data_IF_764270027387
#
_entry.id   IF_764270027387
#
_cell.length_a   1.000
_cell.length_b   1.000
_cell.length_c   1.000
_cell.angle_alpha   90.00
_cell.angle_beta   90.00
_cell.angle_gamma   90.00
#
_symmetry.space_group_name_H-M   'P 1'
#
loop_
_entity.id
_entity.type
_entity.pdbx_description
1 polymer ?
2 water ?
#
# COMPACT_ATOMS: atom_id res chain seq x y z
N UNK A 1 12.95 -5.39 7.12
CA UNK A 1 12.56 -4.75 5.83
C UNK A 1 12.76 -3.24 5.83
N UNK A 2 12.69 -2.64 4.64
CA UNK A 2 12.86 -1.19 4.46
C UNK A 2 12.25 -0.75 3.13
N UNK A 3 10.95 -1.02 2.97
CA UNK A 3 10.22 -0.69 1.76
C UNK A 3 9.95 0.77 1.50
N UNK A 4 10.05 1.15 0.23
CA UNK A 4 9.79 2.51 -0.21
C UNK A 4 8.37 2.60 -0.73
N UNK A 5 7.80 3.80 -0.68
CA UNK A 5 6.42 4.00 -1.12
C UNK A 5 6.14 5.26 -1.93
N UNK A 6 5.06 5.20 -2.70
CA UNK A 6 4.63 6.34 -3.50
C UNK A 6 5.70 7.07 -4.31
N UNK A 7 5.68 8.40 -4.23
CA UNK A 7 6.61 9.24 -4.96
C UNK A 7 8.07 8.91 -4.63
N UNK A 8 8.30 8.50 -3.39
CA UNK A 8 9.64 8.17 -2.93
C UNK A 8 10.17 6.96 -3.70
N UNK A 9 9.37 5.89 -3.74
CA UNK A 9 9.74 4.67 -4.45
C UNK A 9 9.94 5.01 -5.92
N UNK A 10 9.06 5.84 -6.46
CA UNK A 10 9.20 6.26 -7.86
C UNK A 10 10.58 6.86 -7.95
N UNK A 11 10.83 7.81 -7.06
CA UNK A 11 12.09 8.51 -7.03
C UNK A 11 13.27 7.55 -6.96
N UNK A 12 13.17 6.52 -6.15
CA UNK A 12 14.26 5.57 -6.09
C UNK A 12 14.49 5.00 -7.47
N UNK A 13 13.46 4.41 -8.06
CA UNK A 13 13.58 3.83 -9.39
C UNK A 13 14.29 4.74 -10.37
N UNK A 14 13.89 6.00 -10.45
CA UNK A 14 14.57 6.92 -11.37
C UNK A 14 16.05 6.96 -11.05
N UNK A 15 16.35 7.13 -9.77
CA UNK A 15 17.74 7.18 -9.34
C UNK A 15 18.46 5.98 -9.91
N UNK A 16 18.00 4.79 -9.54
CA UNK A 16 18.62 3.56 -10.01
C UNK A 16 18.93 3.58 -11.51
N UNK A 17 18.02 4.16 -12.29
CA UNK A 17 18.20 4.25 -13.73
C UNK A 17 19.44 5.08 -14.04
N UNK A 18 19.67 6.11 -13.22
CA UNK A 18 20.82 6.96 -13.38
C UNK A 18 22.07 6.15 -13.04
N UNK A 19 22.04 5.51 -11.88
CA UNK A 19 23.15 4.67 -11.43
C UNK A 19 23.47 3.59 -12.47
N UNK A 20 22.66 3.52 -13.53
CA UNK A 20 22.88 2.53 -14.59
C UNK A 20 23.16 3.17 -15.94
N UNK A 21 23.23 4.49 -15.97
CA UNK A 21 23.49 5.24 -17.19
C UNK A 21 22.19 5.49 -17.93
N UNK A 22 21.23 4.59 -17.74
CA UNK A 22 19.92 4.71 -18.39
C UNK A 22 19.28 6.01 -17.96
N UNK A 23 19.43 7.04 -18.80
CA UNK A 23 18.90 8.37 -18.55
C UNK A 23 17.57 8.62 -19.23
N UNK A 24 17.52 8.37 -20.53
CA UNK A 24 16.28 8.59 -21.27
C UNK A 24 15.14 7.80 -20.60
N UNK A 25 15.53 6.74 -19.89
CA UNK A 25 14.58 5.90 -19.17
C UNK A 25 14.07 6.64 -17.96
N UNK A 26 15.01 7.19 -17.19
CA UNK A 26 14.68 7.97 -16.00
C UNK A 26 13.88 9.18 -16.46
N UNK A 27 14.22 9.70 -17.63
CA UNK A 27 13.51 10.85 -18.20
C UNK A 27 12.10 10.42 -18.61
N UNK A 28 11.97 9.18 -19.08
CA UNK A 28 10.71 8.58 -19.51
C UNK A 28 9.72 8.47 -18.35
N UNK A 29 10.21 7.99 -17.20
CA UNK A 29 9.37 7.86 -16.02
C UNK A 29 8.69 9.20 -15.75
N UNK A 30 9.48 10.25 -15.57
CA UNK A 30 8.92 11.57 -15.31
C UNK A 30 7.85 11.87 -16.35
N UNK A 31 8.17 11.65 -17.62
CA UNK A 31 7.20 11.90 -18.66
C UNK A 31 5.93 11.11 -18.31
N UNK A 32 6.08 9.86 -17.89
CA UNK A 32 4.93 9.04 -17.55
C UNK A 32 4.17 9.54 -16.30
N UNK A 33 4.88 9.74 -15.18
CA UNK A 33 4.20 10.18 -13.98
C UNK A 33 3.45 11.50 -14.23
N UNK A 34 4.04 12.40 -15.03
CA UNK A 34 3.40 13.68 -15.33
C UNK A 34 2.13 13.48 -16.16
N UNK A 35 2.25 12.86 -17.32
CA UNK A 35 1.08 12.65 -18.18
C UNK A 35 0.03 11.73 -17.56
N UNK A 36 0.03 11.59 -16.23
CA UNK A 36 -0.93 10.72 -15.56
C UNK A 36 -1.36 11.30 -14.22
N UNK A 37 -1.35 12.63 -14.11
CA UNK A 37 -1.69 13.31 -12.87
C UNK A 37 -3.19 13.43 -12.59
N UNK A 38 -3.97 13.73 -13.62
CA UNK A 38 -5.41 13.86 -13.47
C UNK A 38 -6.12 12.57 -13.08
N UNK A 39 -5.58 11.43 -13.51
CA UNK A 39 -6.15 10.11 -13.22
C UNK A 39 -6.67 10.04 -11.79
N UNK A 40 -5.83 10.48 -10.87
CA UNK A 40 -6.13 10.48 -9.44
C UNK A 40 -7.45 11.20 -9.20
N UNK A 41 -7.60 12.33 -9.88
CA UNK A 41 -8.79 13.17 -9.77
C UNK A 41 -10.04 12.36 -10.14
N UNK A 42 -10.01 11.76 -11.32
CA UNK A 42 -11.11 10.98 -11.85
C UNK A 42 -11.31 9.55 -11.40
N UNK A 43 -10.24 8.79 -11.20
CA UNK A 43 -10.39 7.38 -10.80
C UNK A 43 -9.94 7.11 -9.38
N UNK A 44 -9.22 8.07 -8.79
CA UNK A 44 -8.73 7.88 -7.45
C UNK A 44 -7.26 7.54 -7.36
N UNK A 45 -6.85 7.31 -6.13
CA UNK A 45 -5.49 7.01 -5.77
C UNK A 45 -5.01 5.59 -6.16
N UNK A 46 -5.76 4.56 -5.75
CA UNK A 46 -5.38 3.18 -6.07
C UNK A 46 -5.12 3.00 -7.55
N UNK A 47 -6.07 3.48 -8.36
CA UNK A 47 -5.98 3.42 -9.81
C UNK A 47 -4.72 4.15 -10.29
N UNK A 48 -4.49 5.34 -9.75
CA UNK A 48 -3.34 6.13 -10.13
C UNK A 48 -2.06 5.36 -9.78
N UNK A 49 -2.03 4.84 -8.56
CA UNK A 49 -0.89 4.08 -8.10
C UNK A 49 -0.69 2.76 -8.86
N UNK A 50 -1.79 2.13 -9.25
CA UNK A 50 -1.74 0.86 -9.97
C UNK A 50 -1.16 1.04 -11.35
N UNK A 51 -1.35 2.21 -11.94
CA UNK A 51 -0.81 2.46 -13.27
C UNK A 51 0.69 2.76 -13.17
N UNK A 52 1.06 3.68 -12.29
CA UNK A 52 2.45 4.03 -12.15
C UNK A 52 3.28 2.83 -11.68
N UNK A 53 2.81 2.14 -10.64
CA UNK A 53 3.52 0.99 -10.09
C UNK A 53 3.67 -0.13 -11.11
N UNK A 54 2.60 -0.42 -11.83
CA UNK A 54 2.68 -1.47 -12.83
C UNK A 54 3.73 -1.08 -13.84
N UNK A 55 3.76 0.22 -14.15
CA UNK A 55 4.68 0.82 -15.08
C UNK A 55 6.12 0.63 -14.59
N UNK A 56 6.34 0.85 -13.30
CA UNK A 56 7.68 0.70 -12.76
C UNK A 56 8.08 -0.77 -12.81
N UNK A 57 7.11 -1.67 -12.59
CA UNK A 57 7.41 -3.10 -12.62
C UNK A 57 7.93 -3.42 -13.99
N UNK A 58 7.18 -3.01 -15.02
CA UNK A 58 7.58 -3.23 -16.39
C UNK A 58 8.99 -2.73 -16.63
N UNK A 59 9.33 -1.55 -16.13
CA UNK A 59 10.68 -1.04 -16.30
C UNK A 59 11.67 -1.95 -15.54
N UNK A 60 11.47 -2.08 -14.23
CA UNK A 60 12.34 -2.91 -13.42
C UNK A 60 12.51 -4.33 -13.93
N UNK A 61 11.49 -4.87 -14.60
CA UNK A 61 11.57 -6.24 -15.10
C UNK A 61 12.41 -6.38 -16.34
N UNK A 62 12.27 -5.46 -17.29
CA UNK A 62 13.08 -5.62 -18.50
C UNK A 62 14.55 -5.27 -18.26
N UNK A 63 14.85 -4.51 -17.21
CA UNK A 63 16.23 -4.16 -16.89
C UNK A 63 16.88 -5.33 -16.18
N UNK A 64 16.11 -6.02 -15.35
CA UNK A 64 16.63 -7.18 -14.63
C UNK A 64 17.02 -8.26 -15.61
N UNK A 65 16.78 -7.99 -16.89
CA UNK A 65 17.11 -8.92 -17.98
C UNK A 65 18.32 -8.38 -18.75
N UNK A 66 18.79 -7.20 -18.35
CA UNK A 66 19.94 -6.57 -18.99
C UNK A 66 21.12 -6.46 -18.01
N UNK A 67 20.84 -6.06 -16.78
CA UNK A 67 21.88 -5.91 -15.77
C UNK A 67 21.74 -6.94 -14.66
N UNK A 68 22.64 -6.91 -13.68
CA UNK A 68 22.63 -7.87 -12.57
C UNK A 68 22.53 -7.21 -11.19
N UNK A 69 22.76 -5.91 -11.14
CA UNK A 69 22.71 -5.11 -9.92
C UNK A 69 21.61 -5.55 -8.94
N UNK A 70 22.00 -6.05 -7.77
CA UNK A 70 21.00 -6.50 -6.78
C UNK A 70 19.95 -5.44 -6.48
N UNK A 71 20.32 -4.17 -6.62
CA UNK A 71 19.37 -3.09 -6.35
C UNK A 71 18.10 -3.25 -7.20
N UNK A 72 18.24 -3.86 -8.38
CA UNK A 72 17.09 -4.06 -9.25
C UNK A 72 16.03 -4.97 -8.63
N UNK A 73 16.42 -6.18 -8.24
CA UNK A 73 15.46 -7.11 -7.66
C UNK A 73 14.93 -6.54 -6.36
N UNK A 74 15.83 -6.02 -5.53
CA UNK A 74 15.41 -5.44 -4.25
C UNK A 74 14.33 -4.40 -4.55
N UNK A 75 14.58 -3.55 -5.53
CA UNK A 75 13.64 -2.52 -5.90
C UNK A 75 12.37 -3.10 -6.55
N UNK A 76 12.54 -4.09 -7.41
CA UNK A 76 11.41 -4.73 -8.06
C UNK A 76 10.46 -5.31 -7.03
N UNK A 77 11.00 -5.97 -6.03
CA UNK A 77 10.18 -6.54 -4.97
C UNK A 77 9.25 -5.49 -4.33
N UNK A 78 9.80 -4.33 -3.99
CA UNK A 78 9.03 -3.23 -3.37
C UNK A 78 7.85 -2.73 -4.24
N UNK A 79 8.14 -2.42 -5.51
CA UNK A 79 7.09 -1.99 -6.40
C UNK A 79 6.02 -3.06 -6.42
N UNK A 80 6.43 -4.31 -6.54
CA UNK A 80 5.50 -5.43 -6.56
C UNK A 80 4.69 -5.40 -5.23
N UNK A 81 5.40 -5.26 -4.12
CA UNK A 81 4.79 -5.20 -2.80
C UNK A 81 3.76 -4.07 -2.70
N UNK A 82 4.14 -2.91 -3.24
CA UNK A 82 3.28 -1.71 -3.23
C UNK A 82 2.04 -1.90 -4.09
N UNK A 83 2.20 -2.60 -5.20
CA UNK A 83 1.10 -2.85 -6.11
C UNK A 83 0.07 -3.65 -5.38
N UNK A 84 0.54 -4.74 -4.80
CA UNK A 84 -0.32 -5.63 -4.04
C UNK A 84 -1.10 -4.94 -2.92
N UNK A 85 -0.44 -4.09 -2.15
CA UNK A 85 -1.16 -3.40 -1.09
C UNK A 85 -2.21 -2.49 -1.70
N UNK A 86 -1.83 -1.80 -2.76
CA UNK A 86 -2.71 -0.88 -3.45
C UNK A 86 -3.96 -1.56 -3.97
N UNK A 87 -3.81 -2.75 -4.53
CA UNK A 87 -4.97 -3.42 -5.07
C UNK A 87 -5.83 -4.15 -4.05
N UNK A 88 -5.29 -4.43 -2.87
CA UNK A 88 -6.07 -5.11 -1.85
C UNK A 88 -7.23 -4.26 -1.32
N UNK A 89 -8.31 -4.91 -0.92
CA UNK A 89 -9.47 -4.19 -0.38
C UNK A 89 -9.72 -4.67 1.04
N UNK A 90 -10.69 -4.07 1.72
CA UNK A 90 -11.01 -4.44 3.09
C UNK A 90 -12.39 -5.12 3.21
N UNK A 91 -12.67 -6.07 2.31
CA UNK A 91 -13.95 -6.79 2.34
C UNK A 91 -13.96 -8.01 1.39
N UNK B 1 -7.53 1.87 -40.33
CA UNK B 1 -6.45 1.27 -39.48
C UNK B 1 -7.02 0.64 -38.21
N UNK B 2 -6.71 -0.65 -38.00
CA UNK B 2 -7.16 -1.38 -36.82
C UNK B 2 -5.95 -1.61 -35.93
N UNK B 3 -6.15 -1.53 -34.62
CA UNK B 3 -5.07 -1.70 -33.65
C UNK B 3 -5.40 -2.81 -32.64
N UNK B 4 -4.38 -3.31 -31.94
CA UNK B 4 -4.54 -4.38 -30.95
C UNK B 4 -5.06 -3.86 -29.61
N UNK B 5 -5.89 -4.68 -28.96
CA UNK B 5 -6.48 -4.33 -27.69
C UNK B 5 -6.48 -5.51 -26.72
N UNK B 6 -6.46 -5.21 -25.43
CA UNK B 6 -6.48 -6.25 -24.41
C UNK B 6 -5.55 -7.44 -24.59
N UNK B 7 -6.13 -8.64 -24.49
CA UNK B 7 -5.41 -9.90 -24.62
C UNK B 7 -4.47 -9.92 -25.81
N UNK B 8 -4.99 -9.52 -26.97
CA UNK B 8 -4.18 -9.51 -28.18
C UNK B 8 -3.00 -8.58 -28.02
N UNK B 9 -3.22 -7.44 -27.37
CA UNK B 9 -2.16 -6.49 -27.16
C UNK B 9 -1.12 -7.17 -26.28
N UNK B 10 -1.59 -7.91 -25.28
CA UNK B 10 -0.67 -8.61 -24.38
C UNK B 10 0.16 -9.60 -25.21
N UNK B 11 -0.50 -10.25 -26.17
CA UNK B 11 0.20 -11.22 -27.00
C UNK B 11 1.16 -10.58 -27.97
N UNK B 12 0.70 -9.62 -28.77
CA UNK B 12 1.59 -8.97 -29.70
C UNK B 12 2.90 -8.54 -29.00
N UNK B 13 2.80 -8.03 -27.77
CA UNK B 13 3.98 -7.59 -27.01
C UNK B 13 4.79 -8.79 -26.53
N UNK B 14 4.09 -9.79 -26.02
CA UNK B 14 4.76 -10.97 -25.52
C UNK B 14 5.49 -11.60 -26.69
N UNK B 15 4.90 -11.44 -27.87
CA UNK B 15 5.44 -11.97 -29.10
C UNK B 15 6.70 -11.23 -29.52
N UNK B 16 6.65 -9.90 -29.44
CA UNK B 16 7.79 -9.07 -29.81
C UNK B 16 9.01 -9.40 -28.94
N UNK B 17 8.77 -9.81 -27.70
CA UNK B 17 9.85 -10.14 -26.78
C UNK B 17 10.57 -11.37 -27.29
N UNK B 18 9.78 -12.35 -27.73
CA UNK B 18 10.33 -13.59 -28.25
C UNK B 18 11.15 -13.29 -29.49
N UNK B 19 10.61 -12.50 -30.40
CA UNK B 19 11.33 -12.13 -31.63
C UNK B 19 12.49 -11.17 -31.32
N UNK B 20 12.92 -11.13 -30.06
CA UNK B 20 14.03 -10.29 -29.65
C UNK B 20 14.94 -11.12 -28.75
N UNK B 21 14.62 -12.40 -28.66
CA UNK B 21 15.39 -13.34 -27.85
C UNK B 21 15.29 -13.09 -26.34
N UNK B 22 14.27 -12.36 -25.91
CA UNK B 22 14.10 -12.12 -24.49
C UNK B 22 12.86 -12.82 -24.00
N UNK B 23 12.91 -14.14 -24.02
CA UNK B 23 11.80 -14.98 -23.61
C UNK B 23 11.50 -14.91 -22.13
N UNK B 24 12.51 -14.61 -21.32
CA UNK B 24 12.30 -14.49 -19.89
C UNK B 24 11.36 -13.31 -19.71
N UNK B 25 11.65 -12.25 -20.45
CA UNK B 25 10.83 -11.06 -20.41
C UNK B 25 9.42 -11.53 -20.73
N UNK B 26 9.30 -12.34 -21.76
CA UNK B 26 8.01 -12.88 -22.16
C UNK B 26 7.38 -13.72 -21.07
N UNK B 27 8.17 -14.53 -20.39
CA UNK B 27 7.60 -15.38 -19.34
C UNK B 27 7.07 -14.49 -18.21
N UNK B 28 7.71 -13.33 -18.03
CA UNK B 28 7.30 -12.39 -16.98
C UNK B 28 5.89 -11.91 -17.28
N UNK B 29 5.69 -11.37 -18.48
CA UNK B 29 4.37 -10.89 -18.86
C UNK B 29 3.36 -11.98 -18.53
N UNK B 30 3.75 -13.21 -18.81
CA UNK B 30 2.90 -14.37 -18.56
C UNK B 30 2.53 -14.46 -17.10
N UNK B 31 3.52 -14.43 -16.24
CA UNK B 31 3.28 -14.54 -14.83
C UNK B 31 2.61 -13.28 -14.26
N UNK B 32 2.90 -12.12 -14.83
CA UNK B 32 2.30 -10.89 -14.34
C UNK B 32 0.79 -11.05 -14.54
N UNK B 33 0.40 -11.35 -15.76
CA UNK B 33 -1.00 -11.52 -16.10
C UNK B 33 -1.68 -12.55 -15.20
N UNK B 34 -1.00 -13.67 -14.93
CA UNK B 34 -1.60 -14.68 -14.05
C UNK B 34 -1.95 -14.02 -12.73
N UNK B 35 -0.94 -13.47 -12.06
CA UNK B 35 -1.12 -12.83 -10.76
C UNK B 35 -2.23 -11.77 -10.75
N UNK B 36 -2.40 -11.05 -11.86
CA UNK B 36 -3.43 -10.03 -11.97
C UNK B 36 -4.69 -10.64 -12.58
N UNK B 37 -5.36 -11.51 -11.82
CA UNK B 37 -6.55 -12.21 -12.31
C UNK B 37 -7.88 -11.81 -11.67
N UNK B 38 -7.98 -11.93 -10.35
CA UNK B 38 -9.21 -11.57 -9.66
C UNK B 38 -9.42 -10.09 -9.46
N UNK B 39 -8.31 -9.35 -9.49
CA UNK B 39 -8.29 -7.91 -9.34
C UNK B 39 -9.40 -7.29 -10.19
N UNK B 40 -9.66 -7.92 -11.33
CA UNK B 40 -10.70 -7.46 -12.24
C UNK B 40 -12.05 -7.41 -11.53
N UNK B 41 -12.32 -8.45 -10.75
CA UNK B 41 -13.57 -8.59 -10.00
C UNK B 41 -13.67 -7.68 -8.76
N UNK B 42 -12.52 -7.28 -8.24
CA UNK B 42 -12.50 -6.44 -7.05
C UNK B 42 -12.41 -4.94 -7.34
N UNK B 43 -11.57 -4.56 -8.29
CA UNK B 43 -11.40 -3.13 -8.59
C UNK B 43 -12.05 -2.71 -9.90
N UNK B 44 -12.59 -3.66 -10.62
CA UNK B 44 -13.21 -3.29 -11.88
C UNK B 44 -12.32 -3.64 -13.04
N UNK B 45 -12.84 -3.44 -14.24
CA UNK B 45 -12.12 -3.76 -15.45
C UNK B 45 -11.14 -2.67 -15.82
N UNK B 46 -11.54 -1.42 -15.66
CA UNK B 46 -10.67 -0.32 -16.00
C UNK B 46 -9.38 -0.43 -15.19
N UNK B 47 -9.53 -0.80 -13.93
CA UNK B 47 -8.39 -0.97 -13.04
C UNK B 47 -7.42 -2.03 -13.54
N UNK B 48 -7.93 -3.24 -13.74
CA UNK B 48 -7.11 -4.35 -14.20
C UNK B 48 -6.35 -3.97 -15.47
N UNK B 49 -7.04 -3.37 -16.42
CA UNK B 49 -6.41 -2.97 -17.68
C UNK B 49 -5.34 -1.89 -17.54
N UNK B 50 -5.53 -0.96 -16.61
CA UNK B 50 -4.56 0.11 -16.40
C UNK B 50 -3.24 -0.41 -15.82
N UNK B 51 -3.31 -1.44 -14.97
CA UNK B 51 -2.12 -2.01 -14.37
C UNK B 51 -1.29 -2.79 -15.39
N UNK B 52 -1.99 -3.64 -16.14
CA UNK B 52 -1.38 -4.48 -17.16
C UNK B 52 -0.81 -3.66 -18.29
N UNK B 53 -1.54 -2.64 -18.73
CA UNK B 53 -1.09 -1.78 -19.80
C UNK B 53 0.10 -0.94 -19.32
N UNK B 54 0.01 -0.41 -18.12
CA UNK B 54 1.12 0.38 -17.60
C UNK B 54 2.33 -0.53 -17.58
N UNK B 55 2.09 -1.77 -17.19
CA UNK B 55 3.15 -2.77 -17.12
C UNK B 55 3.76 -2.97 -18.50
N UNK B 56 2.91 -3.13 -19.50
CA UNK B 56 3.37 -3.33 -20.87
C UNK B 56 4.14 -2.12 -21.37
N UNK B 57 3.65 -0.91 -21.07
CA UNK B 57 4.33 0.29 -21.51
C UNK B 57 5.67 0.46 -20.81
N UNK B 58 5.74 -0.03 -19.58
CA UNK B 58 6.99 0.05 -18.84
C UNK B 58 8.04 -0.77 -19.56
N UNK B 59 7.61 -1.92 -20.10
CA UNK B 59 8.50 -2.80 -20.83
C UNK B 59 8.82 -2.17 -22.18
N UNK B 60 7.77 -1.91 -22.97
CA UNK B 60 7.96 -1.31 -24.29
C UNK B 60 8.84 -0.07 -24.23
N UNK B 61 8.79 0.65 -23.12
CA UNK B 61 9.57 1.86 -22.95
C UNK B 61 11.05 1.58 -22.76
N UNK B 62 11.36 0.75 -21.79
CA UNK B 62 12.75 0.42 -21.53
C UNK B 62 13.31 -0.44 -22.65
N UNK B 63 12.44 -1.18 -23.33
CA UNK B 63 12.88 -2.02 -24.45
C UNK B 63 13.44 -1.10 -25.50
N UNK B 64 12.65 -0.09 -25.85
CA UNK B 64 13.00 0.91 -26.84
C UNK B 64 14.38 1.54 -26.56
N UNK B 65 14.90 1.33 -25.36
CA UNK B 65 16.20 1.89 -25.02
C UNK B 65 17.34 0.97 -25.42
N UNK B 66 17.04 -0.09 -26.18
CA UNK B 66 18.07 -1.04 -26.60
C UNK B 66 17.90 -1.62 -28.01
N UNK B 67 16.79 -1.27 -28.67
CA UNK B 67 16.55 -1.77 -30.01
C UNK B 67 15.91 -0.68 -30.86
N UNK B 68 16.11 -0.75 -32.18
CA UNK B 68 15.55 0.24 -33.09
C UNK B 68 14.33 -0.29 -33.84
N UNK B 69 13.87 -1.48 -33.44
CA UNK B 69 12.71 -2.12 -34.05
C UNK B 69 11.52 -1.19 -34.25
N UNK B 70 11.03 -1.12 -35.49
CA UNK B 70 9.90 -0.24 -35.80
C UNK B 70 8.67 -0.69 -35.02
N UNK B 71 8.55 -2.00 -34.81
CA UNK B 71 7.43 -2.59 -34.10
C UNK B 71 7.25 -2.01 -32.68
N UNK B 72 8.35 -1.83 -31.98
CA UNK B 72 8.30 -1.30 -30.62
C UNK B 72 7.58 0.05 -30.53
N UNK B 73 7.98 1.00 -31.37
CA UNK B 73 7.36 2.32 -31.34
C UNK B 73 5.87 2.20 -31.57
N UNK B 74 5.48 1.45 -32.58
CA UNK B 74 4.06 1.31 -32.88
C UNK B 74 3.38 0.56 -31.74
N UNK B 75 4.00 -0.54 -31.33
CA UNK B 75 3.47 -1.36 -30.26
C UNK B 75 3.33 -0.53 -28.99
N UNK B 76 4.18 0.49 -28.87
CA UNK B 76 4.14 1.39 -27.72
C UNK B 76 2.96 2.34 -27.83
N UNK B 77 2.83 3.01 -28.98
CA UNK B 77 1.73 3.96 -29.16
C UNK B 77 0.37 3.25 -28.99
N UNK B 78 0.33 1.97 -29.34
CA UNK B 78 -0.91 1.21 -29.21
C UNK B 78 -1.27 1.03 -27.73
N UNK B 79 -0.30 0.58 -26.94
CA UNK B 79 -0.54 0.40 -25.52
C UNK B 79 -0.90 1.76 -24.91
N UNK B 80 -0.33 2.82 -25.47
CA UNK B 80 -0.62 4.15 -24.96
C UNK B 80 -2.08 4.53 -25.23
N UNK B 81 -2.56 4.15 -26.40
CA UNK B 81 -3.93 4.43 -26.80
C UNK B 81 -4.88 3.68 -25.89
N UNK B 82 -4.62 2.39 -25.74
CA UNK B 82 -5.41 1.50 -24.92
C UNK B 82 -5.65 2.10 -23.55
N UNK B 83 -4.60 2.69 -22.99
CA UNK B 83 -4.66 3.30 -21.67
C UNK B 83 -5.49 4.55 -21.68
N UNK B 84 -5.15 5.47 -22.57
CA UNK B 84 -5.90 6.72 -22.66
C UNK B 84 -7.40 6.43 -22.65
N UNK B 85 -7.80 5.43 -23.43
CA UNK B 85 -9.20 5.03 -23.49
C UNK B 85 -9.65 4.45 -22.17
N UNK B 86 -8.89 3.51 -21.64
CA UNK B 86 -9.24 2.87 -20.37
C UNK B 86 -9.47 3.83 -19.24
N UNK B 87 -8.53 4.75 -19.04
CA UNK B 87 -8.69 5.68 -17.93
C UNK B 87 -9.76 6.77 -18.12
N UNK B 88 -10.22 6.98 -19.35
CA UNK B 88 -11.26 7.99 -19.62
C UNK B 88 -12.63 7.59 -19.07
N UNK B 89 -13.30 8.53 -18.44
CA UNK B 89 -14.63 8.25 -17.90
C UNK B 89 -15.72 8.71 -18.85
N UNK B 90 -16.87 8.05 -18.80
CA UNK B 90 -18.00 8.41 -19.64
C UNK B 90 -18.60 9.73 -19.15
N UNK B 91 -18.67 9.88 -17.83
CA UNK B 91 -19.25 11.07 -17.21
C UNK B 91 -20.71 11.24 -17.65
N UNK C 2 6.79 -12.54 1.35
CA UNK C 2 5.48 -13.07 1.84
C UNK C 2 4.71 -11.99 2.64
N UNK C 3 4.00 -11.13 1.91
CA UNK C 3 3.22 -10.05 2.54
C UNK C 3 1.72 -10.18 2.27
N UNK C 4 0.93 -9.83 3.28
CA UNK C 4 -0.53 -9.87 3.17
C UNK C 4 -1.05 -8.45 3.14
N UNK C 5 -2.26 -8.28 2.63
CA UNK C 5 -2.83 -6.96 2.53
C UNK C 5 -4.34 -6.93 2.81
N UNK C 6 -4.88 -5.72 2.85
CA UNK C 6 -6.29 -5.55 3.08
C UNK C 6 -6.97 -6.51 4.03
N UNK C 7 -8.17 -6.94 3.63
CA UNK C 7 -8.99 -7.86 4.40
C UNK C 7 -8.16 -9.05 4.80
N UNK C 8 -7.35 -9.50 3.87
CA UNK C 8 -6.52 -10.64 4.11
C UNK C 8 -5.58 -10.46 5.30
N UNK C 9 -4.76 -9.43 5.29
CA UNK C 9 -3.85 -9.19 6.42
C UNK C 9 -4.65 -9.06 7.70
N UNK C 10 -5.85 -8.48 7.60
CA UNK C 10 -6.70 -8.32 8.78
C UNK C 10 -7.09 -9.69 9.27
N UNK C 11 -7.41 -10.58 8.34
CA UNK C 11 -7.78 -11.94 8.70
C UNK C 11 -6.60 -12.68 9.32
N UNK C 12 -5.44 -12.61 8.70
CA UNK C 12 -4.28 -13.30 9.22
C UNK C 12 -3.86 -12.75 10.59
N UNK C 13 -4.50 -11.68 11.04
CA UNK C 13 -4.16 -11.11 12.36
C UNK C 13 -5.21 -11.57 13.37
N UNK C 14 -6.46 -11.50 12.97
CA UNK C 14 -7.55 -11.94 13.81
C UNK C 14 -7.23 -13.38 14.12
N UNK C 15 -6.59 -14.04 13.15
CA UNK C 15 -6.19 -15.45 13.28
C UNK C 15 -5.13 -15.68 14.36
N UNK C 16 -4.04 -14.93 14.31
CA UNK C 16 -2.98 -15.06 15.31
C UNK C 16 -3.54 -14.89 16.72
N UNK C 17 -4.62 -14.11 16.82
CA UNK C 17 -5.26 -13.87 18.11
C UNK C 17 -5.77 -15.16 18.74
N UNK C 18 -6.52 -15.91 17.95
CA UNK C 18 -7.06 -17.17 18.41
C UNK C 18 -5.88 -18.10 18.73
N UNK C 19 -4.92 -18.19 17.81
CA UNK C 19 -3.76 -19.02 18.02
C UNK C 19 -3.17 -18.67 19.37
N UNK C 20 -3.29 -17.40 19.76
CA UNK C 20 -2.74 -16.95 21.02
C UNK C 20 -3.71 -17.15 22.19
N UNK C 21 -4.91 -17.64 21.91
CA UNK C 21 -5.88 -17.87 22.97
C UNK C 21 -6.47 -16.52 23.43
N UNK C 22 -6.76 -15.65 22.48
CA UNK C 22 -7.32 -14.33 22.77
C UNK C 22 -8.59 -14.10 21.97
N UNK C 23 -9.53 -15.04 22.08
CA UNK C 23 -10.81 -14.95 21.37
C UNK C 23 -11.46 -13.58 21.45
N UNK C 24 -11.58 -13.04 22.65
CA UNK C 24 -12.20 -11.73 22.85
C UNK C 24 -11.51 -10.70 21.94
N UNK C 25 -10.20 -10.78 21.86
CA UNK C 25 -9.42 -9.87 21.02
C UNK C 25 -9.90 -9.96 19.57
N UNK C 26 -9.94 -11.18 19.04
CA UNK C 26 -10.41 -11.38 17.68
C UNK C 26 -11.80 -10.76 17.57
N UNK C 27 -12.65 -11.02 18.56
CA UNK C 27 -13.98 -10.46 18.54
C UNK C 27 -13.84 -8.94 18.37
N UNK C 28 -12.98 -8.32 19.16
CA UNK C 28 -12.78 -6.88 19.09
C UNK C 28 -12.49 -6.42 17.66
N UNK C 29 -11.49 -7.03 17.02
CA UNK C 29 -11.14 -6.65 15.65
C UNK C 29 -12.38 -6.72 14.75
N UNK C 30 -13.11 -7.82 14.85
CA UNK C 30 -14.33 -7.99 14.06
C UNK C 30 -15.19 -6.74 14.27
N UNK C 31 -15.30 -6.32 15.52
CA UNK C 31 -16.07 -5.14 15.84
C UNK C 31 -15.43 -3.94 15.16
N UNK C 32 -14.13 -3.75 15.36
CA UNK C 32 -13.45 -2.60 14.77
C UNK C 32 -13.70 -2.54 13.28
N UNK C 33 -13.33 -3.60 12.57
CA UNK C 33 -13.55 -3.65 11.13
C UNK C 33 -15.00 -3.30 10.79
N UNK C 34 -15.95 -3.85 11.54
CA UNK C 34 -17.37 -3.58 11.29
C UNK C 34 -17.73 -2.11 11.49
N UNK C 35 -17.08 -1.45 12.45
CA UNK C 35 -17.36 -0.06 12.74
C UNK C 35 -16.66 0.88 11.77
N UNK C 36 -15.60 0.39 11.12
CA UNK C 36 -14.91 1.22 10.15
C UNK C 36 -15.89 1.43 9.03
N UNK C 37 -16.73 0.42 8.79
CA UNK C 37 -17.75 0.42 7.74
C UNK C 37 -17.76 1.60 6.78
N UNK C 38 -18.60 2.58 7.07
CA UNK C 38 -18.72 3.75 6.22
C UNK C 38 -17.48 4.61 5.97
N UNK C 39 -16.58 4.67 6.94
CA UNK C 39 -15.36 5.47 6.80
C UNK C 39 -14.83 5.50 5.38
N UNK C 40 -14.61 4.31 4.82
CA UNK C 40 -14.09 4.20 3.44
C UNK C 40 -14.96 5.05 2.53
N UNK C 41 -16.28 4.94 2.72
CA UNK C 41 -17.26 5.70 1.94
C UNK C 41 -17.06 7.18 2.21
N UNK C 42 -17.27 7.54 3.47
CA UNK C 42 -17.16 8.91 3.97
C UNK C 42 -15.82 9.62 3.76
N UNK C 43 -14.73 9.04 4.27
CA UNK C 43 -13.38 9.65 4.22
C UNK C 43 -12.42 9.18 3.13
N UNK C 44 -12.68 8.00 2.58
CA UNK C 44 -11.78 7.48 1.58
C UNK C 44 -11.22 6.15 2.01
N UNK C 45 -10.40 5.57 1.15
CA UNK C 45 -9.83 4.26 1.41
C UNK C 45 -8.55 4.28 2.23
N UNK C 46 -7.72 5.30 2.01
CA UNK C 46 -6.47 5.40 2.76
C UNK C 46 -6.79 5.67 4.20
N UNK C 47 -7.82 6.47 4.43
CA UNK C 47 -8.24 6.79 5.77
C UNK C 47 -8.74 5.53 6.44
N UNK C 48 -9.69 4.86 5.82
CA UNK C 48 -10.22 3.63 6.39
C UNK C 48 -9.07 2.66 6.63
N UNK C 49 -8.11 2.61 5.70
CA UNK C 49 -6.98 1.71 5.86
C UNK C 49 -6.03 2.12 6.97
N UNK C 50 -5.60 3.37 6.97
CA UNK C 50 -4.70 3.86 7.99
C UNK C 50 -5.32 3.67 9.36
N UNK C 51 -6.63 3.84 9.42
CA UNK C 51 -7.43 3.73 10.64
C UNK C 51 -7.40 2.30 11.21
N UNK C 52 -7.73 1.32 10.37
CA UNK C 52 -7.74 -0.06 10.77
C UNK C 52 -6.34 -0.65 10.95
N UNK C 53 -5.40 -0.30 10.07
CA UNK C 53 -4.03 -0.80 10.17
C UNK C 53 -3.34 -0.28 11.42
N UNK C 54 -3.67 0.96 11.79
CA UNK C 54 -3.07 1.54 12.98
C UNK C 54 -3.55 0.75 14.18
N UNK C 55 -4.83 0.44 14.17
CA UNK C 55 -5.44 -0.33 15.24
C UNK C 55 -4.75 -1.68 15.34
N UNK C 56 -4.65 -2.40 14.21
CA UNK C 56 -4.03 -3.71 14.19
C UNK C 56 -2.59 -3.64 14.68
N UNK C 57 -1.88 -2.59 14.31
CA UNK C 57 -0.50 -2.44 14.73
C UNK C 57 -0.41 -2.15 16.23
N UNK C 58 -1.46 -1.56 16.78
CA UNK C 58 -1.49 -1.24 18.20
C UNK C 58 -1.72 -2.51 18.99
N UNK C 59 -2.56 -3.39 18.46
CA UNK C 59 -2.83 -4.66 19.12
C UNK C 59 -1.52 -5.42 19.06
N UNK C 60 -1.05 -5.66 17.84
CA UNK C 60 0.20 -6.37 17.67
C UNK C 60 1.37 -5.83 18.48
N UNK C 61 1.61 -4.53 18.48
CA UNK C 61 2.73 -3.99 19.26
C UNK C 61 2.65 -4.37 20.75
N UNK C 62 1.45 -4.40 21.31
CA UNK C 62 1.31 -4.76 22.71
C UNK C 62 1.55 -6.26 22.95
N UNK C 63 0.92 -7.11 22.13
CA UNK C 63 1.09 -8.56 22.28
C UNK C 63 2.57 -8.89 22.25
N UNK C 64 3.30 -8.25 21.34
CA UNK C 64 4.73 -8.48 21.21
C UNK C 64 5.39 -8.22 22.54
N UNK C 65 4.69 -7.54 23.46
CA UNK C 65 5.25 -7.26 24.77
C UNK C 65 4.85 -8.38 25.73
N UNK C 66 4.29 -9.45 25.17
CA UNK C 66 3.89 -10.62 25.95
C UNK C 66 4.51 -11.84 25.26
N UNK C 67 3.66 -12.66 24.65
CA UNK C 67 4.10 -13.86 23.94
C UNK C 67 5.31 -13.55 23.05
N UNK C 68 5.97 -14.60 22.56
CA UNK C 68 7.14 -14.43 21.71
C UNK C 68 7.11 -15.31 20.46
N UNK C 69 6.02 -15.23 19.68
CA UNK C 69 5.91 -16.02 18.45
C UNK C 69 6.59 -15.31 17.30
N UNK C 70 7.08 -16.07 16.32
CA UNK C 70 7.75 -15.43 15.21
C UNK C 70 6.69 -14.70 14.39
N UNK C 71 5.48 -15.25 14.41
CA UNK C 71 4.36 -14.67 13.69
C UNK C 71 4.15 -13.18 14.05
N UNK C 72 4.01 -12.89 15.34
CA UNK C 72 3.78 -11.50 15.77
C UNK C 72 4.72 -10.47 15.13
N UNK C 73 6.03 -10.64 15.29
CA UNK C 73 6.95 -9.68 14.70
C UNK C 73 6.76 -9.66 13.19
N UNK C 74 6.29 -10.77 12.63
CA UNK C 74 6.06 -10.87 11.19
C UNK C 74 4.86 -10.04 10.76
N UNK C 75 3.75 -10.30 11.42
CA UNK C 75 2.51 -9.61 11.14
C UNK C 75 2.65 -8.13 11.46
N UNK C 76 3.63 -7.79 12.28
CA UNK C 76 3.83 -6.40 12.62
C UNK C 76 4.49 -5.68 11.45
N UNK C 77 5.65 -6.16 11.01
CA UNK C 77 6.34 -5.51 9.89
C UNK C 77 5.41 -5.44 8.69
N UNK C 78 4.51 -6.43 8.58
CA UNK C 78 3.57 -6.47 7.47
C UNK C 78 2.53 -5.38 7.62
N UNK C 79 2.10 -5.12 8.85
CA UNK C 79 1.12 -4.08 9.11
C UNK C 79 1.77 -2.70 8.95
N UNK C 80 2.97 -2.54 9.47
CA UNK C 80 3.66 -1.26 9.37
C UNK C 80 3.91 -0.89 7.89
N UNK C 81 4.27 -1.89 7.10
CA UNK C 81 4.55 -1.70 5.68
C UNK C 81 3.29 -1.30 4.91
N UNK C 82 2.16 -1.92 5.26
CA UNK C 82 0.88 -1.61 4.62
C UNK C 82 0.45 -0.20 5.05
N UNK C 83 0.74 0.16 6.30
CA UNK C 83 0.37 1.48 6.75
C UNK C 83 1.24 2.52 6.04
N UNK C 84 2.52 2.22 5.89
CA UNK C 84 3.41 3.14 5.22
C UNK C 84 3.00 3.35 3.77
N UNK C 85 2.78 2.27 3.03
CA UNK C 85 2.34 2.41 1.63
C UNK C 85 1.04 3.21 1.53
N UNK C 86 0.09 2.88 2.38
CA UNK C 86 -1.20 3.57 2.40
C UNK C 86 -1.06 5.08 2.57
N UNK C 87 -0.20 5.50 3.49
CA UNK C 87 -0.05 6.93 3.73
C UNK C 87 0.81 7.69 2.72
N UNK C 88 1.62 6.98 1.95
CA UNK C 88 2.43 7.64 0.93
C UNK C 88 1.58 8.25 -0.17
N UNK C 89 1.99 9.42 -0.65
CA UNK C 89 1.29 10.11 -1.73
C UNK C 89 2.08 9.92 -3.00
N UNK C 90 1.39 9.94 -4.13
CA UNK C 90 2.05 9.75 -5.40
C UNK C 90 3.02 10.83 -5.87
N UNK C 91 2.67 12.10 -5.72
CA UNK C 91 3.58 13.16 -6.19
C UNK C 91 4.34 13.90 -5.08
N UNK D 2 -15.36 15.53 32.08
CA UNK D 2 -13.91 15.68 31.75
C UNK D 2 -13.45 14.58 30.79
N UNK D 3 -12.49 14.92 29.93
CA UNK D 3 -11.95 13.97 28.94
C UNK D 3 -10.67 14.51 28.31
N UNK D 4 -9.66 13.65 28.19
CA UNK D 4 -8.39 14.04 27.59
C UNK D 4 -8.54 14.09 26.06
N UNK D 5 -7.69 14.89 25.40
CA UNK D 5 -7.72 15.03 23.95
C UNK D 5 -6.32 15.26 23.38
N UNK D 6 -6.18 15.01 22.08
CA UNK D 6 -4.91 15.21 21.41
C UNK D 6 -3.65 14.71 22.06
N UNK D 7 -2.58 15.50 21.95
CA UNK D 7 -1.30 15.15 22.51
C UNK D 7 -1.44 14.88 23.99
N UNK D 8 -2.44 15.50 24.61
CA UNK D 8 -2.66 15.29 26.02
C UNK D 8 -3.05 13.83 26.25
N UNK D 9 -4.05 13.38 25.52
CA UNK D 9 -4.54 12.00 25.61
C UNK D 9 -3.42 11.00 25.35
N UNK D 10 -2.57 11.28 24.36
CA UNK D 10 -1.47 10.38 24.01
C UNK D 10 -0.49 10.28 25.17
N UNK D 11 -0.62 11.18 26.13
CA UNK D 11 0.25 11.17 27.28
C UNK D 11 -0.39 10.41 28.43
N UNK D 12 -1.66 10.68 28.69
CA UNK D 12 -2.36 9.99 29.76
C UNK D 12 -2.22 8.49 29.48
N UNK D 13 -2.07 8.13 28.20
CA UNK D 13 -1.94 6.72 27.86
C UNK D 13 -0.51 6.23 28.09
N UNK D 14 0.44 6.82 27.38
CA UNK D 14 1.83 6.43 27.54
C UNK D 14 2.10 6.29 29.04
N UNK D 15 1.48 7.18 29.81
CA UNK D 15 1.59 7.18 31.26
C UNK D 15 1.11 5.84 31.83
N UNK D 16 -0.19 5.59 31.74
CA UNK D 16 -0.78 4.34 32.24
C UNK D 16 0.07 3.12 31.84
N UNK D 17 0.80 3.22 30.74
CA UNK D 17 1.65 2.12 30.30
C UNK D 17 2.75 1.87 31.30
N UNK D 18 3.21 2.94 31.93
CA UNK D 18 4.25 2.83 32.94
C UNK D 18 3.64 2.22 34.20
N UNK D 19 2.54 2.79 34.66
CA UNK D 19 1.87 2.28 35.84
C UNK D 19 1.68 0.77 35.68
N UNK D 20 1.59 0.32 34.43
CA UNK D 20 1.42 -1.11 34.16
C UNK D 20 2.77 -1.77 33.94
N UNK D 21 3.83 -1.04 34.32
CA UNK D 21 5.19 -1.55 34.19
C UNK D 21 5.53 -1.91 32.75
N UNK D 22 4.83 -1.31 31.79
CA UNK D 22 5.09 -1.58 30.39
C UNK D 22 5.97 -0.46 29.83
N UNK D 23 7.28 -0.64 29.94
CA UNK D 23 8.24 0.36 29.48
C UNK D 23 8.30 0.48 27.97
N UNK D 24 8.65 -0.61 27.31
CA UNK D 24 8.75 -0.62 25.87
C UNK D 24 7.43 -0.24 25.19
N UNK D 25 6.31 -0.67 25.74
CA UNK D 25 5.01 -0.34 25.16
C UNK D 25 5.01 1.18 24.92
N UNK D 26 5.26 1.93 25.99
CA UNK D 26 5.28 3.39 25.91
C UNK D 26 6.37 3.94 24.98
N UNK D 27 7.53 3.32 24.97
CA UNK D 27 8.61 3.77 24.10
C UNK D 27 8.12 3.66 22.66
N UNK D 28 7.34 2.61 22.41
CA UNK D 28 6.78 2.36 21.08
C UNK D 28 5.82 3.49 20.72
N UNK D 29 4.90 3.79 21.63
CA UNK D 29 3.95 4.85 21.40
C UNK D 29 4.68 6.12 20.96
N UNK D 30 5.82 6.40 21.60
CA UNK D 30 6.59 7.59 21.25
C UNK D 30 7.25 7.44 19.88
N UNK D 31 7.73 6.23 19.59
CA UNK D 31 8.38 5.98 18.29
C UNK D 31 7.33 5.99 17.18
N UNK D 32 6.11 5.58 17.53
CA UNK D 32 5.02 5.55 16.57
C UNK D 32 4.58 6.98 16.30
N UNK D 33 4.17 7.71 17.34
CA UNK D 33 3.74 9.09 17.15
C UNK D 33 4.88 9.86 16.45
N UNK D 34 6.12 9.47 16.75
CA UNK D 34 7.27 10.14 16.15
C UNK D 34 7.22 10.10 14.62
N UNK D 35 6.93 8.93 14.07
CA UNK D 35 6.86 8.76 12.63
C UNK D 35 5.59 9.34 12.01
N UNK D 36 4.50 9.36 12.79
CA UNK D 36 3.24 9.90 12.32
C UNK D 36 3.35 11.43 12.37
N UNK D 37 4.49 11.93 11.90
CA UNK D 37 4.82 13.36 11.89
C UNK D 37 4.52 14.00 10.53
N UNK D 38 4.94 13.33 9.47
CA UNK D 38 4.68 13.85 8.14
C UNK D 38 3.20 13.77 7.77
N UNK D 39 2.60 12.58 7.93
CA UNK D 39 1.20 12.34 7.61
C UNK D 39 0.41 13.63 7.74
N UNK D 40 0.74 14.36 8.78
CA UNK D 40 0.13 15.63 9.09
C UNK D 40 -0.14 16.54 7.89
N UNK D 41 0.96 17.04 7.33
CA UNK D 41 0.97 17.95 6.20
C UNK D 41 0.54 17.32 4.89
N UNK D 42 1.04 16.11 4.64
CA UNK D 42 0.70 15.41 3.41
C UNK D 42 -0.77 14.98 3.33
N UNK D 43 -1.30 14.33 4.38
CA UNK D 43 -2.70 13.86 4.36
C UNK D 43 -3.69 14.71 5.14
N UNK D 44 -3.21 15.59 6.00
CA UNK D 44 -4.15 16.38 6.75
C UNK D 44 -4.19 15.95 8.20
N UNK D 45 -4.96 16.67 9.01
CA UNK D 45 -5.03 16.41 10.42
C UNK D 45 -5.89 15.23 10.84
N UNK D 46 -7.05 15.06 10.23
CA UNK D 46 -7.93 13.96 10.61
C UNK D 46 -7.26 12.61 10.34
N UNK D 47 -6.60 12.50 9.19
CA UNK D 47 -5.90 11.29 8.82
C UNK D 47 -4.81 11.01 9.82
N UNK D 48 -4.15 12.07 10.27
CA UNK D 48 -3.06 11.95 11.22
C UNK D 48 -3.57 11.51 12.56
N UNK D 49 -4.73 12.01 12.96
CA UNK D 49 -5.31 11.62 14.23
C UNK D 49 -5.90 10.21 14.18
N UNK D 50 -6.58 9.90 13.10
CA UNK D 50 -7.17 8.58 12.96
C UNK D 50 -6.14 7.46 13.08
N UNK D 51 -4.92 7.70 12.58
CA UNK D 51 -3.88 6.69 12.67
C UNK D 51 -3.50 6.46 14.12
N UNK D 52 -3.06 7.54 14.75
CA UNK D 52 -2.64 7.49 16.13
C UNK D 52 -3.77 7.06 17.09
N UNK D 53 -4.93 7.70 17.01
CA UNK D 53 -6.04 7.35 17.88
C UNK D 53 -6.44 5.90 17.72
N UNK D 54 -6.27 5.37 16.50
CA UNK D 54 -6.62 3.98 16.23
C UNK D 54 -5.57 3.07 16.83
N UNK D 55 -4.32 3.49 16.67
CA UNK D 55 -3.19 2.76 17.20
C UNK D 55 -3.29 2.70 18.72
N UNK D 56 -3.75 3.78 19.34
CA UNK D 56 -3.89 3.79 20.80
C UNK D 56 -5.10 2.94 21.17
N UNK D 57 -6.02 2.80 20.24
CA UNK D 57 -7.21 2.00 20.47
C UNK D 57 -6.77 0.56 20.49
N UNK D 58 -5.86 0.22 19.59
CA UNK D 58 -5.35 -1.13 19.51
C UNK D 58 -4.76 -1.53 20.85
N UNK D 59 -3.81 -0.74 21.32
CA UNK D 59 -3.15 -0.98 22.59
C UNK D 59 -4.13 -1.12 23.75
N UNK D 60 -4.77 -0.02 24.15
CA UNK D 60 -5.73 -0.05 25.25
C UNK D 60 -6.73 -1.19 25.12
N UNK D 61 -6.83 -1.77 23.93
CA UNK D 61 -7.76 -2.86 23.71
C UNK D 61 -7.19 -4.20 24.18
N UNK D 62 -5.94 -4.50 23.84
CA UNK D 62 -5.38 -5.76 24.26
C UNK D 62 -4.86 -5.69 25.69
N UNK D 63 -4.54 -4.48 26.16
CA UNK D 63 -4.07 -4.35 27.53
C UNK D 63 -5.23 -4.71 28.43
N UNK D 64 -6.42 -4.28 28.02
CA UNK D 64 -7.67 -4.52 28.75
C UNK D 64 -7.96 -6.01 28.88
N UNK D 65 -6.97 -6.83 28.55
CA UNK D 65 -7.12 -8.28 28.63
C UNK D 65 -6.13 -8.81 29.65
N UNK D 66 -4.92 -8.26 29.65
CA UNK D 66 -3.88 -8.69 30.58
C UNK D 66 -3.92 -7.92 31.90
N UNK D 67 -4.90 -7.03 32.03
CA UNK D 67 -5.07 -6.23 33.24
C UNK D 67 -6.52 -5.78 33.28
N UNK D 68 -6.95 -5.24 34.42
CA UNK D 68 -8.34 -4.79 34.56
C UNK D 68 -8.50 -3.60 35.50
N UNK D 69 -7.83 -2.48 35.16
CA UNK D 69 -7.91 -1.27 35.95
C UNK D 69 -9.06 -0.41 35.49
N UNK D 70 -9.39 0.59 36.30
CA UNK D 70 -10.47 1.51 35.93
C UNK D 70 -9.91 2.37 34.82
N UNK D 71 -8.65 2.77 35.00
CA UNK D 71 -7.93 3.61 34.04
C UNK D 71 -8.17 3.16 32.59
N UNK D 72 -7.65 1.98 32.24
CA UNK D 72 -7.78 1.44 30.90
C UNK D 72 -9.16 1.70 30.30
N UNK D 73 -10.20 1.12 30.89
CA UNK D 73 -11.53 1.32 30.36
C UNK D 73 -11.83 2.81 30.19
N UNK D 74 -11.59 3.59 31.23
CA UNK D 74 -11.84 5.03 31.17
C UNK D 74 -11.18 5.61 29.92
N UNK D 75 -9.86 5.44 29.82
CA UNK D 75 -9.09 5.94 28.69
C UNK D 75 -9.59 5.38 27.36
N UNK D 76 -9.66 4.07 27.25
CA UNK D 76 -10.13 3.44 26.03
C UNK D 76 -11.41 4.13 25.51
N UNK D 77 -12.38 4.34 26.39
CA UNK D 77 -13.62 5.00 25.99
C UNK D 77 -13.32 6.45 25.57
N UNK D 78 -12.37 7.08 26.26
CA UNK D 78 -11.98 8.44 25.94
C UNK D 78 -11.42 8.47 24.51
N UNK D 79 -10.33 7.74 24.28
CA UNK D 79 -9.70 7.63 22.97
C UNK D 79 -10.75 7.26 21.91
N UNK D 80 -11.63 6.32 22.25
CA UNK D 80 -12.67 5.91 21.31
C UNK D 80 -13.51 7.12 20.87
N UNK D 81 -13.76 8.03 21.81
CA UNK D 81 -14.54 9.22 21.50
C UNK D 81 -13.76 10.20 20.63
N UNK D 82 -12.45 10.24 20.83
CA UNK D 82 -11.56 11.11 20.06
C UNK D 82 -11.57 10.68 18.59
N UNK D 83 -11.64 9.37 18.39
CA UNK D 83 -11.67 8.77 17.07
C UNK D 83 -12.96 9.11 16.38
N UNK D 84 -14.06 8.92 17.11
CA UNK D 84 -15.36 9.19 16.54
C UNK D 84 -15.54 10.63 16.16
N UNK D 85 -14.92 11.55 16.88
CA UNK D 85 -15.03 12.95 16.50
C UNK D 85 -14.18 13.19 15.24
N UNK D 86 -12.96 12.69 15.27
CA UNK D 86 -12.02 12.83 14.18
C UNK D 86 -12.50 12.42 12.81
N UNK D 87 -13.13 11.27 12.71
CA UNK D 87 -13.58 10.84 11.39
C UNK D 87 -14.87 11.50 10.91
N UNK D 88 -15.74 11.86 11.84
CA UNK D 88 -17.00 12.51 11.49
C UNK D 88 -16.78 13.74 10.61
N UNK D 89 -17.61 13.91 9.59
CA UNK D 89 -17.53 15.05 8.69
C UNK D 89 -18.59 16.08 9.03
N UNK D 90 -18.34 17.33 8.71
CA UNK D 90 -19.31 18.36 9.00
C UNK D 90 -20.50 18.24 8.05
N UNK D 91 -20.23 18.55 6.78
CA UNK D 91 -21.25 18.49 5.73
C UNK D 91 -21.45 17.01 5.38
#
# INVERSE_FOLDING_TARGET
HHHHHHMDLVEKVKELCLELEEENLAKAIERFITLTHGIEKTRGEAFAKASIYGFLEGILTTLKMKYSNEKIETLLNEVKTAREETEALLRKPRPPLLVDNDL
HHHHHHMDLVEKVKELCLELEEENLAKAIERFITLTHGIEKTRGEAFAKASIYGFLEGILTTLKMKYSNEKIETLLNEVKTAREETEALLRKPRPPLLVDNDL
HHHHHHMDLVEKVKELCLELEEENLAKAIERFITLTHGIEKTRGEAFAKASIYGFLEGILTTLKMKYSNEKIETLLNEVKTAREETEALLRKPRPPLLVDNDL
HHHHHHMDLVEKVKELCLELEEENLAKAIERFITLTHGIEKTRGEAFAKASIYGFLEGILTTLKMKYSNEKIETLLNEVKTAREETEALLRKPRPPLLVDNDL
#
